data_IF_335081306969
#
_entry.id   IF_335081306969
#
_cell.length_a   1.000
_cell.length_b   1.000
_cell.length_c   1.000
_cell.angle_alpha   90.00
_cell.angle_beta   90.00
_cell.angle_gamma   90.00
#
_symmetry.space_group_name_H-M   'P 1'
#
loop_
_entity.id
_entity.type
_entity.pdbx_description
1 polymer ?
#
# COMPACT_ATOMS: atom_id res chain seq x y z
N UNK A 1 -15.43 -17.92 25.17
CA UNK A 1 -14.33 -17.92 25.39
C UNK A 1 -13.14 -18.70 24.76
N UNK A 2 -12.99 -20.01 24.67
CA UNK A 2 -11.67 -20.60 23.88
C UNK A 2 -12.25 -20.30 22.69
N UNK A 3 -12.97 -20.41 21.58
CA UNK A 3 -13.74 -20.29 20.83
C UNK A 3 -13.41 -18.66 19.57
N UNK A 4 -13.72 -17.80 20.90
CA UNK A 4 -13.03 -16.57 20.19
C UNK A 4 -11.66 -16.13 20.05
N UNK A 5 -10.95 -17.05 21.78
CA UNK A 5 -9.27 -17.13 20.89
C UNK A 5 -8.73 -18.00 19.61
N UNK A 6 -9.51 -19.13 19.00
CA UNK A 6 -9.51 -19.50 18.40
C UNK A 6 -9.65 -19.06 17.11
N UNK A 7 -10.25 -18.17 16.81
CA UNK A 7 -11.04 -17.05 15.49
C UNK A 7 -9.89 -15.82 15.57
N UNK A 8 -9.55 -16.02 17.19
CA UNK A 8 -8.96 -14.25 17.33
C UNK A 8 -7.54 -14.68 16.65
N UNK A 9 -7.23 -16.01 16.90
CA UNK A 9 -5.69 -16.99 16.90
C UNK A 9 -6.16 -17.18 14.80
N UNK A 10 -6.76 -16.84 14.45
CA UNK A 10 -7.06 -16.96 12.77
C UNK A 10 -7.21 -15.64 12.46
N UNK A 11 -6.63 -14.31 12.97
CA UNK A 11 -6.82 -13.09 12.77
C UNK A 11 -5.77 -12.00 12.52
N UNK A 12 -6.16 -10.82 12.74
CA UNK A 12 -5.20 -9.92 12.88
C UNK A 12 -3.75 -10.12 13.75
N UNK A 13 -3.48 -10.70 14.94
CA UNK A 13 -2.25 -11.20 14.99
C UNK A 13 -1.31 -12.01 14.57
N UNK A 14 -1.75 -12.85 13.60
CA UNK A 14 -1.00 -14.13 12.88
C UNK A 14 -0.72 -12.67 11.45
N UNK A 15 -0.94 -11.77 11.52
CA UNK A 15 -0.84 -11.18 9.95
C UNK A 15 0.40 -9.96 11.00
N UNK A 16 -0.34 -9.63 12.21
CA UNK A 16 1.32 -8.61 12.80
C UNK A 16 2.53 -9.41 13.17
N UNK A 17 2.48 -10.72 13.35
CA UNK A 17 3.86 -11.69 13.60
C UNK A 17 4.40 -11.77 12.27
N UNK A 18 3.65 -12.23 10.72
CA UNK A 18 3.88 -12.42 9.59
C UNK A 18 4.87 -11.06 8.94
N UNK A 19 4.11 -10.26 9.53
CA UNK A 19 4.46 -8.88 9.38
C UNK A 19 6.01 -8.26 9.58
N UNK A 20 6.06 -8.58 11.10
CA UNK A 20 7.04 -8.83 12.07
C UNK A 20 8.20 -8.82 11.45
N UNK A 21 8.19 -10.44 11.03
CA UNK A 21 9.42 -11.30 10.35
C UNK A 21 9.88 -11.10 9.41
N UNK A 22 8.49 -10.59 8.57
CA UNK A 22 8.69 -9.96 7.40
C UNK A 22 9.83 -8.48 7.14
N UNK A 23 9.47 -7.48 8.63
CA UNK A 23 10.35 -6.41 9.38
C UNK A 23 11.54 -6.77 9.42
N UNK A 24 11.31 -7.73 10.08
CA UNK A 24 13.22 -8.58 10.67
C UNK A 24 13.90 -8.56 9.46
N UNK A 25 13.46 -9.41 8.30
CA UNK A 25 14.34 -10.12 7.55
C UNK A 25 14.50 -8.95 6.20
N UNK A 26 14.01 -8.18 6.06
CA UNK A 26 14.07 -7.23 5.34
C UNK A 26 14.49 -5.91 5.75
N UNK A 27 14.18 -5.60 7.07
CA UNK A 27 14.04 -4.04 7.85
C UNK A 27 12.81 -3.38 7.39
N UNK A 28 13.16 -2.72 8.56
CA UNK A 28 11.59 -1.36 8.65
C UNK A 28 11.92 -0.32 7.57
N UNK A 29 12.71 -0.10 7.02
CA UNK A 29 13.09 1.00 5.60
C UNK A 29 13.23 0.65 4.22
N UNK A 30 13.19 -0.97 4.32
CA UNK A 30 13.22 -1.35 2.89
C UNK A 30 11.78 -1.70 2.67
N UNK A 31 10.92 -2.23 3.06
CA UNK A 31 9.04 -2.05 2.54
C UNK A 31 8.73 -0.67 2.26
N UNK A 32 9.16 0.53 3.56
CA UNK A 32 8.67 1.81 2.74
C UNK A 32 8.83 2.22 1.73
N UNK A 33 10.02 1.61 0.91
CA UNK A 33 11.16 2.05 0.46
C UNK A 33 10.73 1.61 -1.45
N UNK A 34 10.20 0.24 -1.22
CA UNK A 34 9.55 -0.91 -2.08
C UNK A 34 8.70 -0.13 -2.48
N UNK A 35 7.40 0.02 -1.79
CA UNK A 35 6.50 0.96 -1.68
C UNK A 35 6.51 2.18 -2.52
N UNK A 36 7.20 2.87 -1.69
CA UNK A 36 7.55 3.95 -2.59
C UNK A 36 7.49 4.20 -4.26
N UNK A 37 8.99 3.28 -4.25
CA UNK A 37 8.96 2.70 -5.77
C UNK A 37 7.84 2.56 -6.74
N UNK A 38 6.91 1.19 -5.92
CA UNK A 38 5.96 0.68 -6.90
C UNK A 38 5.08 2.00 -7.06
N UNK A 39 4.50 2.63 -5.81
CA UNK A 39 3.54 4.12 -5.83
C UNK A 39 3.96 5.15 -7.49
N UNK A 40 4.96 4.85 -6.92
CA UNK A 40 5.80 5.95 -8.02
C UNK A 40 5.13 5.46 -9.10
N UNK A 41 5.94 4.08 -9.79
CA UNK A 41 5.70 3.92 -10.94
C UNK A 41 4.52 3.05 -11.37
N UNK A 42 3.67 2.86 -10.59
CA UNK A 42 2.07 2.69 -10.67
C UNK A 42 1.25 4.23 -11.08
N UNK A 43 1.68 5.08 -10.75
CA UNK A 43 1.43 6.75 -10.55
C UNK A 43 1.79 6.99 -12.20
N UNK A 44 2.97 6.83 -12.62
CA UNK A 44 3.22 7.08 -13.91
C UNK A 44 2.52 6.05 -15.14
N UNK A 45 2.56 5.22 -14.43
CA UNK A 45 2.09 4.17 -15.40
C UNK A 45 0.06 4.65 -15.74
N UNK A 46 -0.01 4.82 -14.73
CA UNK A 46 -1.53 5.47 -15.14
C UNK A 46 -2.15 6.77 -15.57
N UNK A 47 -0.98 7.51 -15.78
CA UNK A 47 -0.61 8.81 -16.29
C UNK A 47 -0.27 8.58 -17.96
N UNK A 48 0.36 7.73 -18.41
CA UNK A 48 0.89 7.15 -19.99
C UNK A 48 0.12 6.45 -19.98
N UNK A 49 -0.95 6.22 -19.43
CA UNK A 49 -2.30 5.24 -20.25
C UNK A 49 -3.41 6.47 -20.40
N UNK A 50 -3.08 7.26 -19.37
CA UNK A 50 -4.62 8.32 -19.51
C UNK A 50 -3.91 9.31 -20.57
N UNK A 51 -2.21 9.93 -21.20
CA UNK A 51 -2.25 10.61 -21.92
C UNK A 51 -2.30 10.33 -23.60
N UNK A 52 -1.91 8.52 -23.41
CA UNK A 52 -2.21 7.42 -24.53
C UNK A 52 -3.97 7.58 -25.21
N UNK A 53 -4.91 7.26 -24.35
CA UNK A 53 -6.35 7.58 -24.26
C UNK A 53 -6.84 9.03 -24.60
N UNK A 54 -6.92 9.42 -26.41
CA UNK A 54 -7.42 10.17 -26.86
C UNK A 54 -8.47 10.97 -26.79
N UNK A 55 -9.30 10.20 -25.48
CA UNK A 55 -10.83 10.80 -24.80
C UNK A 55 -11.19 10.72 -23.39
N UNK A 56 -10.00 11.12 -22.41
CA UNK A 56 -10.44 10.88 -21.07
C UNK A 56 -9.85 11.92 -20.37
N UNK A 57 -10.25 13.24 -20.52
CA UNK A 57 -10.83 14.53 -20.00
C UNK A 57 -11.81 14.02 -19.00
N UNK A 58 -11.63 13.37 -17.57
CA UNK A 58 -12.50 13.56 -16.73
C UNK A 58 -12.24 12.87 -15.63
N UNK A 59 -11.92 13.17 -13.99
CA UNK A 59 -11.70 12.19 -12.98
C UNK A 59 -10.35 12.42 -12.40
N UNK A 60 -9.79 13.13 -11.29
CA UNK A 60 -10.03 13.34 -10.12
C UNK A 60 -9.13 14.03 -9.25
N UNK A 61 -8.87 15.43 -8.75
CA UNK A 61 -8.53 15.42 -7.65
C UNK A 61 -8.06 14.98 -6.71
N UNK A 62 -7.27 14.31 -6.41
CA UNK A 62 -6.45 14.21 -4.97
C UNK A 62 -5.06 15.01 -3.93
N UNK A 63 -6.53 15.27 -3.23
CA UNK A 63 -6.01 16.32 -1.85
C UNK A 63 -4.66 16.42 -1.59
N UNK A 64 -4.50 17.59 -1.70
CA UNK A 64 -4.01 18.67 -0.23
C UNK A 64 -3.59 18.15 0.56
N UNK A 65 -2.51 17.88 0.91
CA UNK A 65 -1.32 18.61 2.52
C UNK A 65 0.08 18.40 1.83
N UNK A 66 0.52 19.36 1.74
CA UNK A 66 1.14 20.44 2.26
C UNK A 66 1.35 21.65 2.02
N UNK A 67 0.89 23.15 2.19
CA UNK A 67 1.05 24.22 2.19
C UNK A 67 0.89 25.05 3.21
N UNK A 68 1.60 24.91 4.19
CA UNK A 68 2.01 26.08 4.61
C UNK A 68 3.32 25.99 6.23
#
# INVERSE_FOLDING_TARGET
MLQSILLGMLGTPEIIIIAIIILLFFGGSKLPKLMKGIGQGMNEFKKGMREGAPDSKDEEKDSKNDKK
#
